data_IF_028598078772
#
_entry.id   IF_028598078772
#
_cell.length_a   1.000
_cell.length_b   1.000
_cell.length_c   1.000
_cell.angle_alpha   90.00
_cell.angle_beta   90.00
_cell.angle_gamma   90.00
#
_symmetry.space_group_name_H-M   'P 1'
#
loop_
_entity.id
_entity.type
_entity.pdbx_description
1 polymer ?
#
# COMPACT_ATOMS: atom_id res chain seq x y z
N UNK A 1 -9.25 12.99 6.00
CA UNK A 1 -10.16 11.94 5.52
C UNK A 1 -8.95 11.63 4.02
N UNK A 2 -8.52 9.71 3.96
CA UNK A 2 -8.04 9.77 3.08
C UNK A 2 -8.88 9.22 2.06
N UNK A 3 -8.85 9.79 0.74
CA UNK A 3 -9.60 9.40 -0.19
C UNK A 3 -9.00 7.72 -1.26
N UNK A 4 -9.68 7.03 -1.22
CA UNK A 4 -8.91 5.42 -2.03
C UNK A 4 -10.06 5.36 -3.12
N UNK A 5 -9.33 4.96 -4.08
CA UNK A 5 -9.66 4.98 -5.42
C UNK A 5 -10.02 3.41 -5.76
N UNK A 6 -9.51 2.09 -4.85
CA UNK A 6 -9.59 0.82 -4.87
C UNK A 6 -10.36 0.44 -3.71
N UNK A 7 -11.45 -0.61 -3.26
CA UNK A 7 -12.05 -0.73 -1.71
C UNK A 7 -12.46 -2.16 -2.38
N UNK A 8 -11.80 -2.75 -0.45
CA UNK A 8 -12.54 -4.70 -1.03
C UNK A 8 -13.20 -4.76 0.89
N UNK A 9 -13.93 -6.09 0.73
CA UNK A 9 -14.04 -5.89 2.48
C UNK A 9 -13.56 -7.32 2.72
N UNK A 10 -12.95 -7.86 3.48
CA UNK A 10 -12.05 -8.75 4.06
C UNK A 10 -12.69 -9.34 5.16
N UNK A 11 -12.59 -10.79 5.70
CA UNK A 11 -13.26 -11.35 6.86
C UNK A 11 -11.70 -11.80 7.76
N UNK A 12 -11.07 -12.54 7.28
CA UNK A 12 -9.45 -12.58 8.39
C UNK A 12 -8.44 -11.33 7.91
N UNK A 13 -7.59 -11.70 8.56
CA UNK A 13 -6.09 -11.10 8.52
C UNK A 13 -5.19 -11.35 6.73
N UNK A 14 -5.37 -12.88 6.76
CA UNK A 14 -5.07 -13.56 5.28
C UNK A 14 -5.52 -13.52 4.17
N UNK A 15 -7.01 -13.28 4.25
CA UNK A 15 -7.93 -12.79 3.19
C UNK A 15 -7.76 -11.47 3.19
N UNK A 16 -7.34 -10.44 3.99
CA UNK A 16 -6.79 -9.17 3.85
C UNK A 16 -5.65 -9.09 2.88
N UNK A 17 -4.54 -9.29 3.33
CA UNK A 17 -2.80 -9.84 2.76
C UNK A 17 -3.39 -10.08 1.03
N UNK A 18 -4.28 -10.99 0.97
CA UNK A 18 -4.21 -11.49 -0.42
C UNK A 18 -5.06 -10.56 -1.44
N UNK A 19 -6.41 -10.12 -1.03
CA UNK A 19 -6.92 -8.94 -1.43
C UNK A 19 -6.22 -7.40 -1.54
N UNK A 20 -5.55 -7.26 -0.61
CA UNK A 20 -4.61 -6.04 -0.46
C UNK A 20 -3.52 -6.27 -1.91
N UNK A 21 -3.04 -7.27 -1.73
CA UNK A 21 -1.92 -7.46 -2.46
C UNK A 21 -2.71 -7.44 -3.86
N UNK A 22 -3.72 -8.10 -4.29
CA UNK A 22 -4.33 -8.16 -5.59
C UNK A 22 -4.69 -6.78 -5.82
N UNK A 23 -5.75 -6.08 -5.04
CA UNK A 23 -5.98 -4.58 -5.02
C UNK A 23 -4.64 -3.87 -5.84
N UNK A 24 -3.22 -4.12 -4.79
CA UNK A 24 -2.21 -3.37 -5.27
C UNK A 24 -1.96 -3.67 -6.56
N UNK A 25 -1.81 -4.45 -7.24
CA UNK A 25 -1.57 -4.56 -8.38
C UNK A 25 -2.15 -3.55 -9.20
N UNK A 26 -3.05 -3.14 -9.45
CA UNK A 26 -3.59 -1.88 -10.33
C UNK A 26 -2.48 -0.93 -10.61
N UNK A 27 -1.79 -0.55 -9.31
CA UNK A 27 -0.94 0.94 -9.17
C UNK A 27 0.78 0.19 -10.01
N UNK A 28 0.85 -1.10 -10.38
CA UNK A 28 1.82 -1.53 -10.71
C UNK A 28 2.38 -0.63 -11.85
N UNK A 29 1.65 0.18 -13.25
CA UNK A 29 2.17 1.11 -13.84
C UNK A 29 3.05 2.27 -13.11
N UNK A 30 2.75 2.60 -12.36
CA UNK A 30 2.59 3.80 -11.45
C UNK A 30 3.85 3.74 -10.69
N UNK A 31 4.17 2.56 -10.48
CA UNK A 31 5.58 1.98 -9.37
C UNK A 31 6.29 1.53 -10.61
N UNK A 32 6.27 0.81 -11.53
CA UNK A 32 7.12 0.68 -12.78
C UNK A 32 8.31 1.71 -12.67
N UNK A 33 9.55 0.87 -12.09
CA UNK A 33 10.87 2.31 -12.36
C UNK A 33 11.38 2.78 -10.93
N UNK A 34 10.18 2.60 -10.32
CA UNK A 34 10.34 3.68 -9.03
C UNK A 34 10.74 3.24 -7.58
N UNK A 35 11.11 4.20 -6.51
CA UNK A 35 11.45 3.95 -5.50
C UNK A 35 9.87 3.84 -4.75
N UNK A 36 9.06 2.84 -3.94
CA UNK A 36 7.88 3.22 -3.22
C UNK A 36 8.08 2.22 -1.71
N UNK A 37 7.21 2.90 -0.95
CA UNK A 37 6.71 2.29 0.26
C UNK A 37 5.31 1.81 0.19
N UNK A 38 4.86 0.91 1.28
CA UNK A 38 3.92 0.50 1.90
C UNK A 38 3.24 0.73 3.16
N UNK A 39 2.09 1.56 3.17
CA UNK A 39 1.53 1.57 4.88
C UNK A 39 0.25 1.45 4.67
N UNK A 40 0.12 0.75 6.03
CA UNK A 40 -1.01 0.74 6.87
C UNK A 40 -1.57 1.31 7.54
N UNK A 41 -2.69 1.87 7.58
CA UNK A 41 -3.20 2.80 8.34
C UNK A 41 -4.72 1.59 8.74
N UNK A 42 -4.26 1.45 10.10
CA UNK A 42 -5.19 0.33 10.42
C UNK A 42 -6.40 1.01 11.56
N UNK A 43 -7.43 0.78 11.17
CA UNK A 43 -8.68 1.31 12.33
C UNK A 43 -9.40 0.08 12.13
N UNK A 44 -8.98 -0.38 13.14
CA UNK A 44 -9.64 -1.79 13.24
C UNK A 44 -9.23 -3.09 13.24
N UNK A 45 -9.57 -4.05 13.54
CA UNK A 45 -8.79 -5.49 14.11
C UNK A 45 -7.60 -6.02 14.69
N UNK A 46 -7.63 -5.21 16.08
CA UNK A 46 -6.10 -4.80 17.04
C UNK A 46 -6.15 -6.52 17.14
N UNK A 47 -4.92 -7.01 17.21
CA UNK A 47 -4.23 -7.68 17.49
C UNK A 47 -4.17 -9.16 16.54
N UNK A 48 -5.22 -8.94 15.56
CA UNK A 48 -5.49 -9.72 14.27
C UNK A 48 -4.69 -9.56 12.94
N UNK A 49 -4.64 -8.10 12.58
CA UNK A 49 -3.62 -7.55 11.91
C UNK A 49 -2.59 -6.88 11.84
N UNK A 50 -1.38 -8.33 11.73
CA UNK A 50 0.08 -6.96 12.02
C UNK A 50 0.14 -5.70 11.19
N UNK A 51 0.42 -4.58 11.20
CA UNK A 51 0.59 -3.39 10.05
C UNK A 51 2.24 -3.69 9.36
N UNK A 52 3.02 -3.92 10.43
CA UNK A 52 4.48 -4.10 9.71
C UNK A 52 4.33 -5.78 9.09
N UNK A 53 3.86 -6.77 9.03
CA UNK A 53 3.66 -7.95 8.64
C UNK A 53 3.08 -8.19 7.29
N UNK A 54 1.98 -6.79 7.21
CA UNK A 54 1.00 -6.53 5.53
C UNK A 54 2.05 -5.95 5.15
N UNK A 55 2.64 -4.91 5.55
CA UNK A 55 3.42 -3.54 4.53
C UNK A 55 4.48 -4.51 4.22
N UNK A 56 5.28 -5.76 5.11
CA UNK A 56 5.92 -6.56 4.09
C UNK A 56 5.80 -7.17 3.15
N UNK A 57 4.64 -8.06 3.40
CA UNK A 57 4.00 -8.83 2.29
C UNK A 57 3.89 -8.25 1.41
N UNK A 58 3.33 -6.92 1.00
CA UNK A 58 2.81 -5.95 0.17
C UNK A 58 3.74 -5.33 -0.48
N UNK A 59 5.03 -4.93 -0.31
CA UNK A 59 5.71 -4.48 -0.19
C UNK A 59 6.84 -5.94 -1.43
N UNK A 60 6.90 -6.67 -0.60
CA UNK A 60 7.47 -8.01 -1.09
C UNK A 60 7.06 -8.58 -2.61
N UNK A 61 5.56 -8.57 -2.40
CA UNK A 61 4.63 -8.93 -3.53
C UNK A 61 4.66 -8.24 -4.69
N UNK A 62 4.59 -6.75 -4.51
CA UNK A 62 4.61 -5.96 -5.42
C UNK A 62 5.70 -5.62 -5.87
N UNK A 63 7.19 -5.94 -5.32
CA UNK A 63 8.92 -5.56 -5.96
C UNK A 63 8.34 -7.12 -6.51
N UNK A 64 8.39 -8.11 -6.32
CA UNK A 64 8.58 -9.14 -7.23
C UNK A 64 7.55 -9.22 -8.44
N UNK A 65 6.14 -8.63 -8.84
CA UNK A 65 5.32 -8.65 -9.83
C UNK A 65 5.94 -7.52 -10.82
N UNK A 66 6.80 -6.37 -9.99
CA UNK A 66 7.54 -5.57 -11.11
C UNK A 66 8.61 -6.13 -11.60
N UNK A 67 9.76 -7.24 -11.23
CA UNK A 67 10.40 -7.67 -11.40
C UNK A 67 9.64 -8.41 -12.36
N UNK A 68 8.85 -9.26 -12.36
CA UNK A 68 8.39 -9.70 -13.67
C UNK A 68 7.74 -9.00 -14.81
N UNK A 69 7.48 -8.56 -14.23
CA UNK A 69 6.82 -7.45 -15.49
C UNK A 69 8.18 -6.23 -16.15
N UNK A 70 9.67 -6.79 -15.88
CA UNK A 70 10.68 -6.31 -16.49
C UNK A 70 10.88 -4.74 -16.15
N UNK A 71 10.33 -4.12 -15.58
CA UNK A 71 10.26 -2.83 -14.89
C UNK A 71 10.61 -2.97 -12.90
N UNK A 72 11.35 -3.58 -13.01
CA UNK A 72 11.74 -3.54 -11.38
C UNK A 72 11.57 -2.14 -10.76
N UNK A 73 10.59 -2.23 -9.73
CA UNK A 73 10.34 -1.04 -8.63
C UNK A 73 11.64 -1.39 -7.68
N UNK A 74 11.65 -0.14 -6.76
CA UNK A 74 12.74 -0.44 -5.57
C UNK A 74 11.70 -0.64 -4.26
N UNK A 75 11.65 -1.11 -2.79
CA UNK A 75 11.11 -1.21 -2.04
C UNK A 75 11.89 -0.05 -1.05
N UNK A 76 11.51 1.45 -0.54
CA UNK A 76 12.53 2.24 -0.14
C UNK A 76 11.69 2.77 1.31
N UNK A 77 11.95 2.49 2.42
CA UNK A 77 11.51 3.43 3.76
C UNK A 77 11.05 4.54 3.92
N UNK A 78 12.81 5.07 3.51
CA UNK A 78 13.22 6.73 3.77
C UNK A 78 12.89 7.74 2.46
N UNK A 79 12.12 8.94 2.35
CA UNK A 79 12.01 9.34 0.74
C UNK A 79 11.42 8.77 -0.03
N UNK A 80 10.89 7.82 -0.69
CA UNK A 80 9.87 6.76 -1.43
C UNK A 80 9.37 8.26 -2.77
N UNK A 81 9.41 8.11 -3.62
CA UNK A 81 9.20 8.64 -4.78
C UNK A 81 7.47 8.45 -4.74
N UNK A 82 7.03 7.58 -4.56
CA UNK A 82 5.32 6.93 -4.16
C UNK A 82 5.48 6.33 -2.83
N UNK A 83 4.37 6.74 -1.84
CA UNK A 83 3.51 5.71 -0.96
C UNK A 83 2.12 5.04 -1.50
N UNK A 84 2.31 3.58 -1.47
CA UNK A 84 1.19 3.05 -1.41
C UNK A 84 0.27 2.86 -0.08
N UNK A 85 -0.49 3.59 0.13
CA UNK A 85 -1.32 4.00 1.13
C UNK A 85 -2.57 2.82 1.40
N UNK A 86 -2.83 1.96 2.33
CA UNK A 86 -3.33 1.28 2.74
C UNK A 86 -4.58 1.39 3.67
N UNK A 87 -5.68 1.93 3.80
CA UNK A 87 -6.33 2.31 5.21
C UNK A 87 -7.29 1.07 5.25
N UNK A 88 -7.71 0.81 6.67
CA UNK A 88 -8.74 -0.26 7.05
C UNK A 88 -9.75 0.92 7.88
N UNK A 89 -10.93 0.65 7.52
CA UNK A 89 -11.78 1.11 8.64
C UNK A 89 -13.22 -0.47 8.93
N UNK A 90 -13.15 -0.67 9.98
CA UNK A 90 -13.14 -2.24 10.49
C UNK A 90 -12.97 -3.43 9.47
N UNK A 91 -14.01 -3.95 8.62
CA UNK A 91 -13.57 -5.25 7.41
C UNK A 91 -13.63 -4.25 6.25
N UNK A 92 -13.24 -3.25 6.14
CA UNK A 92 -13.10 -2.79 4.66
C UNK A 92 -11.75 -1.90 4.76
N UNK A 93 -11.06 -2.29 3.63
CA UNK A 93 -10.05 -1.50 3.30
C UNK A 93 -10.00 -1.11 2.05
N UNK A 94 -9.21 0.21 1.69
CA UNK A 94 -9.13 1.21 0.49
C UNK A 94 -7.84 1.51 0.54
N UNK A 95 -7.16 1.38 -0.68
CA UNK A 95 -5.77 1.96 -1.21
C UNK A 95 -5.71 3.36 -2.13
N UNK A 96 -4.88 3.92 -2.04
CA UNK A 96 -4.39 5.05 -2.73
C UNK A 96 -2.96 5.29 -2.88
N UNK A 97 -2.43 5.72 -3.81
CA UNK A 97 -1.09 5.89 -4.24
C UNK A 97 -0.95 7.63 -4.22
N UNK A 98 0.20 7.96 -3.52
CA UNK A 98 0.65 9.57 -3.26
C UNK A 98 2.25 9.11 -3.93
N UNK A 99 2.61 10.40 -4.57
CA UNK A 99 3.30 10.60 -5.15
C UNK A 99 4.27 11.65 -4.45
N UNK A 100 5.49 12.55 -4.15
CA UNK A 100 6.30 12.56 -3.60
C UNK A 100 6.06 14.23 -3.76
N UNK A 101 5.32 15.04 -4.90
CA UNK A 101 4.82 16.00 -4.98
C UNK A 101 3.51 16.11 -4.23
N UNK A 102 2.75 15.30 -3.94
CA UNK A 102 1.04 15.33 -3.31
C UNK A 102 1.37 15.25 -1.92
N UNK A 103 2.50 14.68 -1.71
CA UNK A 103 2.82 14.31 0.01
C UNK A 103 3.54 15.69 0.71
N UNK A 104 4.12 16.01 -0.28
CA UNK A 104 4.37 17.91 -0.35
C UNK A 104 3.33 18.94 -0.28
N UNK A 105 2.42 18.62 -1.25
CA UNK A 105 0.96 19.35 -1.37
C UNK A 105 0.55 19.32 -0.24
N UNK A 106 0.25 18.16 0.46
CA UNK A 106 -1.00 17.44 1.59
C UNK A 106 -0.10 17.15 2.91
N UNK A 107 0.83 17.97 3.36
CA UNK A 107 1.56 17.55 4.64
C UNK A 107 0.47 17.00 6.03
N UNK A 108 -0.44 17.62 6.22
CA UNK A 108 -1.52 17.03 6.82
C UNK A 108 -2.03 15.98 7.04
N UNK A 109 -1.51 15.11 5.87
CA UNK A 109 -2.09 13.98 6.11
C UNK A 109 -0.93 12.62 6.46
N UNK A 110 -0.28 13.36 6.64
CA UNK A 110 1.11 12.40 7.72
C UNK A 110 1.53 11.01 7.30
N UNK A 111 1.57 10.92 5.74
CA UNK A 111 1.93 9.64 4.56
C UNK A 111 3.53 9.80 4.90
N UNK A 112 4.49 8.75 5.36
CA UNK A 112 5.54 8.72 5.85
C UNK A 112 6.04 7.72 5.68
#
# INVERSE_FOLDING_TARGET
VIPTNIAFTFSSPEEFDTLALEAARAYLPELAGKSFHVRVYRHGFKGRLSTHESERKLGQGLQQALAQAGTPGQVRFDEPDVILAVVTVGNRAGLSLWTKEEMRRFPCLRLD
#
